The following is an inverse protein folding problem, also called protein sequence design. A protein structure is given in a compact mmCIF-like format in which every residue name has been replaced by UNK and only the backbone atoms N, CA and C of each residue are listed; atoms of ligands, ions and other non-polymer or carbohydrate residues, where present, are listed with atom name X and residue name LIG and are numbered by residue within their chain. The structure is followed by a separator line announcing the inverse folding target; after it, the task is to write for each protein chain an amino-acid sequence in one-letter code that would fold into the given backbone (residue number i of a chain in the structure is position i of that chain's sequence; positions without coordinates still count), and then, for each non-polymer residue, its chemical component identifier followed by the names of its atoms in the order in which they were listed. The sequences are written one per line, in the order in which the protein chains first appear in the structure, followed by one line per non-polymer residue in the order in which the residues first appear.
data_IF_682005003576
#
_entry.id   IF_682005003576
#
_cell.length_a   1.000
_cell.length_b   1.000
_cell.length_c   1.000
_cell.angle_alpha   90.00
_cell.angle_beta   90.00
_cell.angle_gamma   90.00
#
_symmetry.space_group_name_H-M   'P 1'
#
loop_
_entity.id
_entity.type
_entity.pdbx_description
1 polymer ?
#
# COMPACT_ATOMS: atom_id res chain seq x y z
N UNK A 1 -34.48 -9.92 127.29
CA UNK A 1 -33.73 -9.70 125.99
C UNK A 1 -34.35 -7.41 126.38
N UNK A 2 -33.32 -6.95 126.61
CA UNK A 2 -33.84 -5.46 127.30
C UNK A 2 -33.77 -4.43 126.12
N UNK A 3 -34.60 -3.80 126.29
CA UNK A 3 -35.03 -2.79 125.11
C UNK A 3 -34.25 -1.94 124.84
N UNK A 4 -33.34 -1.80 123.63
CA UNK A 4 -32.30 -0.52 123.61
C UNK A 4 -32.88 0.69 123.62
N UNK A 5 -32.85 1.88 124.47
CA UNK A 5 -33.70 3.02 124.55
C UNK A 5 -32.41 4.05 123.56
N UNK A 6 -33.50 5.02 123.30
CA UNK A 6 -33.04 5.81 122.17
C UNK A 6 -32.28 7.11 123.28
N UNK A 7 -31.22 8.14 122.81
CA UNK A 7 -30.44 8.50 123.60
C UNK A 7 -30.84 10.24 123.15
N UNK A 8 -30.55 11.25 123.77
CA UNK A 8 -30.38 12.19 123.91
C UNK A 8 -29.93 13.08 122.51
N UNK A 9 -28.50 12.81 122.10
CA UNK A 9 -28.24 13.20 120.81
C UNK A 9 -28.80 12.84 119.36
N UNK A 10 -29.14 11.46 119.34
CA UNK A 10 -29.99 10.79 118.36
C UNK A 10 -31.65 11.70 118.17
N UNK A 11 -32.34 12.32 119.19
CA UNK A 11 -33.21 13.20 119.04
C UNK A 11 -32.69 14.61 118.56
N UNK A 12 -31.58 14.99 119.04
CA UNK A 12 -31.09 16.40 118.82
C UNK A 12 -30.32 16.38 117.30
N UNK A 13 -29.82 15.67 116.73
CA UNK A 13 -29.73 15.14 115.50
C UNK A 13 -31.05 15.61 114.53
N UNK A 14 -31.78 14.48 114.83
CA UNK A 14 -32.80 14.42 114.04
C UNK A 14 -33.72 15.67 114.10
N UNK A 15 -33.87 16.34 115.07
CA UNK A 15 -34.51 17.51 115.23
C UNK A 15 -33.48 19.10 114.18
N UNK A 16 -32.58 18.42 114.34
CA UNK A 16 -31.93 19.28 113.81
C UNK A 16 -31.70 19.63 111.72
N UNK A 17 -31.97 18.23 111.57
CA UNK A 17 -32.07 17.44 109.96
C UNK A 17 -33.65 18.30 109.44
N UNK A 18 -34.52 18.11 110.43
CA UNK A 18 -35.63 18.54 110.10
C UNK A 18 -36.02 20.55 110.04
N UNK A 19 -35.20 20.63 111.36
CA UNK A 19 -34.64 22.37 110.88
C UNK A 19 -33.95 22.66 109.70
N UNK A 20 -33.06 21.71 109.17
CA UNK A 20 -32.41 22.21 108.15
C UNK A 20 -33.15 22.45 106.90
N UNK A 21 -34.45 21.50 106.92
CA UNK A 21 -35.80 21.27 105.82
C UNK A 21 -36.17 22.44 105.95
N UNK A 22 -36.31 23.39 106.67
CA UNK A 22 -37.23 24.48 106.80
C UNK A 22 -38.60 23.86 107.65
N UNK A 23 -38.73 22.75 107.92
CA UNK A 23 -39.40 21.87 108.81
C UNK A 23 -39.67 22.08 110.05
N UNK A 24 -40.53 22.41 111.22
CA UNK A 24 -40.53 22.11 112.30
C UNK A 24 -40.34 20.93 112.90
N UNK A 25 -39.37 20.82 113.97
CA UNK A 25 -39.04 19.25 114.77
C UNK A 25 -40.40 19.13 115.66
N UNK A 26 -40.87 18.24 115.17
CA UNK A 26 -42.29 17.90 115.92
C UNK A 26 -42.09 16.39 116.20
N UNK A 27 -43.01 16.25 117.30
CA UNK A 27 -42.53 14.71 117.68
C UNK A 27 -43.19 14.04 116.82
N UNK A 28 -43.60 14.09 116.08
CA UNK A 28 -44.19 12.72 114.86
C UNK A 28 -43.10 12.92 114.28
N UNK A 29 -42.58 13.71 113.14
CA UNK A 29 -41.26 14.20 112.53
C UNK A 29 -40.25 12.81 112.87
N UNK A 30 -39.94 13.62 114.14
CA UNK A 30 -38.72 12.94 114.72
C UNK A 30 -38.51 11.48 114.84
N UNK A 31 -39.93 11.29 115.23
CA UNK A 31 -40.44 9.56 115.14
C UNK A 31 -40.29 9.01 113.70
N UNK A 32 -40.75 9.63 112.86
CA UNK A 32 -40.25 9.17 111.44
C UNK A 32 -39.19 8.78 111.24
N UNK A 33 -38.50 9.67 111.50
CA UNK A 33 -36.72 10.12 111.16
C UNK A 33 -35.86 8.83 111.82
N UNK A 34 -36.38 8.40 113.19
CA UNK A 34 -35.85 7.70 114.10
C UNK A 34 -36.21 6.39 113.85
N UNK A 35 -37.39 6.45 113.74
CA UNK A 35 -38.23 5.16 113.51
C UNK A 35 -38.24 3.92 114.95
N UNK A 36 -37.47 4.57 116.03
CA UNK A 36 -37.72 3.21 117.28
C UNK A 36 -37.97 4.90 118.50
N UNK A 37 -37.96 4.25 119.77
CA UNK A 37 -38.14 5.00 121.07
C UNK A 37 -39.40 5.37 121.39
N UNK A 38 -40.15 5.37 122.28
CA UNK A 38 -41.08 5.88 123.16
C UNK A 38 -41.34 7.30 122.85
N UNK A 39 -42.86 7.62 122.51
CA UNK A 39 -43.68 9.25 122.19
C UNK A 39 -42.80 10.03 123.78
N UNK A 40 -42.98 9.55 124.84
CA UNK A 40 -42.86 9.96 126.22
C UNK A 40 -41.34 10.57 125.96
N UNK A 41 -39.84 9.27 125.89
CA UNK A 41 -38.62 9.73 125.72
C UNK A 41 -38.50 10.73 124.76
N UNK A 42 -38.52 10.70 123.25
CA UNK A 42 -38.36 11.55 122.08
C UNK A 42 -39.52 13.34 123.00
N UNK A 43 -40.39 13.00 123.50
CA UNK A 43 -40.85 14.22 123.43
C UNK A 43 -39.89 15.07 124.87
N UNK A 44 -39.28 14.45 125.80
CA UNK A 44 -38.53 14.94 126.71
C UNK A 44 -36.74 15.43 126.27
N UNK A 45 -36.78 14.72 125.06
CA UNK A 45 -35.11 15.28 124.68
C UNK A 45 -35.47 16.02 123.41
N UNK A 46 -36.65 16.06 122.74
CA UNK A 46 -36.91 17.37 122.14
C UNK A 46 -37.51 18.84 122.66
N UNK A 47 -38.55 19.24 123.84
CA UNK A 47 -38.26 19.86 124.80
C UNK A 47 -36.96 20.29 125.29
N UNK A 48 -36.12 19.76 125.81
CA UNK A 48 -35.00 19.77 126.11
C UNK A 48 -33.79 20.52 124.68
N UNK A 49 -33.70 19.99 123.63
CA UNK A 49 -33.19 20.26 122.48
C UNK A 49 -33.67 21.51 121.94
N UNK A 50 -35.03 22.27 122.55
CA UNK A 50 -35.63 23.73 122.11
C UNK A 50 -35.14 24.07 123.00
N UNK A 51 -34.79 24.20 123.91
CA UNK A 51 -34.59 25.23 125.46
C UNK A 51 -33.17 25.40 124.93
N UNK A 52 -32.32 24.18 124.30
CA UNK A 52 -30.93 24.83 124.20
C UNK A 52 -30.96 25.78 123.04
N UNK A 53 -31.69 25.22 121.89
CA UNK A 53 -31.23 25.87 120.86
C UNK A 53 -31.87 27.30 120.73
N UNK A 54 -30.95 28.33 120.60
CA UNK A 54 -30.83 29.55 120.36
C UNK A 54 -30.45 29.83 118.70
N UNK A 55 -31.52 30.29 117.93
CA UNK A 55 -31.04 30.32 116.05
C UNK A 55 -30.19 31.70 116.30
N UNK A 56 -28.74 31.93 115.74
CA UNK A 56 -28.22 33.21 115.39
C UNK A 56 -28.90 34.57 114.66
N UNK A 57 -28.87 35.42 114.80
CA UNK A 57 -29.66 36.32 114.15
C UNK A 57 -29.06 36.87 113.26
N UNK A 58 -28.64 36.78 111.73
CA UNK A 58 -27.82 37.44 110.64
C UNK A 58 -27.72 38.79 110.66
N UNK A 59 -26.23 39.27 111.04
CA UNK A 59 -26.33 40.71 111.01
C UNK A 59 -25.70 41.02 109.54
N UNK A 60 -26.45 42.26 109.13
CA UNK A 60 -25.93 42.80 107.82
C UNK A 60 -25.08 44.07 108.01
N UNK A 61 -24.00 43.65 106.79
CA UNK A 61 -22.65 44.92 107.60
C UNK A 61 -23.03 45.72 105.78
N UNK A 62 -23.18 46.80 106.05
CA UNK A 62 -23.41 47.68 104.66
C UNK A 62 -22.16 48.36 104.82
N UNK A 63 -21.57 47.88 102.91
CA UNK A 63 -20.48 48.54 102.49
C UNK A 63 -20.08 49.86 102.61
N UNK A 64 -19.23 50.63 103.39
CA UNK A 64 -19.34 52.47 102.63
C UNK A 64 -18.89 52.55 101.70
N UNK A 65 -19.63 53.78 101.42
CA UNK A 65 -20.27 54.70 100.25
C UNK A 65 -19.09 55.12 99.75
N UNK A 66 -17.57 55.01 100.27
CA UNK A 66 -16.28 55.62 100.00
C UNK A 66 -15.37 54.37 99.25
N UNK A 67 -15.58 53.28 100.06
CA UNK A 67 -14.94 52.31 99.12
C UNK A 67 -15.84 51.68 98.25
N UNK A 68 -17.25 51.23 98.01
CA UNK A 68 -17.58 51.29 96.90
C UNK A 68 -17.35 52.42 95.59
N UNK A 69 -17.41 53.32 96.34
CA UNK A 69 -16.66 54.17 94.83
C UNK A 69 -15.35 53.79 94.12
N UNK A 70 -13.89 53.58 95.09
CA UNK A 70 -13.39 53.40 94.99
C UNK A 70 -12.68 52.21 93.95
N UNK A 71 -13.44 50.92 94.68
CA UNK A 71 -14.18 49.86 93.84
C UNK A 71 -14.65 49.64 92.33
N UNK A 72 -15.35 51.08 92.25
CA UNK A 72 -15.86 51.05 90.70
C UNK A 72 -14.97 51.99 90.18
N UNK A 73 -14.42 52.64 90.85
CA UNK A 73 -13.28 53.55 89.82
C UNK A 73 -12.36 52.43 89.61
N UNK A 74 -11.87 51.60 90.05
CA UNK A 74 -10.72 50.63 89.63
C UNK A 74 -11.16 49.70 88.57
N UNK A 75 -12.37 49.55 89.22
CA UNK A 75 -13.46 48.41 88.03
C UNK A 75 -13.35 49.09 86.57
N UNK A 76 -14.08 50.21 86.80
CA UNK A 76 -13.54 51.39 85.77
C UNK A 76 -12.32 51.07 84.96
N UNK A 77 -11.05 51.26 85.77
CA UNK A 77 -9.73 51.51 85.18
C UNK A 77 -9.22 50.19 84.06
N UNK A 78 -9.91 49.12 84.92
CA UNK A 78 -9.65 47.34 84.27
C UNK A 78 -10.68 47.54 83.42
N UNK A 79 -11.53 47.52 83.57
CA UNK A 79 -12.19 47.63 82.39
C UNK A 79 -12.06 48.25 81.08
N UNK A 80 -11.63 49.28 81.15
CA UNK A 80 -11.19 50.30 80.26
C UNK A 80 -9.55 49.53 79.87
N UNK A 81 -9.05 49.18 80.53
CA UNK A 81 -7.70 48.13 79.87
C UNK A 81 -7.99 47.50 78.89
N UNK A 82 -9.03 46.66 79.48
CA UNK A 82 -9.52 45.24 79.19
C UNK A 82 -10.22 45.48 77.45
N UNK A 83 -10.84 46.83 77.26
CA UNK A 83 -11.79 47.29 76.32
C UNK A 83 -10.51 47.86 75.03
N UNK A 84 -9.84 48.21 75.56
CA UNK A 84 -8.60 49.04 75.05
C UNK A 84 -7.98 47.84 73.60
N UNK A 85 -7.16 46.97 74.91
CA UNK A 85 -6.96 45.31 74.54
C UNK A 85 -7.25 45.11 73.78
N UNK A 86 -9.04 44.43 73.84
CA UNK A 86 -9.30 43.80 72.90
C UNK A 86 -9.93 44.61 71.69
N UNK A 87 -9.94 45.88 71.57
CA UNK A 87 -10.28 46.68 70.77
C UNK A 87 -8.64 46.82 69.81
N UNK A 88 -7.46 46.65 70.00
CA UNK A 88 -6.33 46.87 69.82
C UNK A 88 -6.24 45.61 69.00
N UNK A 89 -6.80 44.21 69.67
CA UNK A 89 -6.58 42.68 68.94
C UNK A 89 -7.76 42.51 67.97
N UNK A 90 -9.08 43.06 67.87
CA UNK A 90 -10.13 43.50 67.20
C UNK A 90 -9.43 44.04 65.35
N UNK A 91 -8.79 45.16 65.67
CA UNK A 91 -8.54 46.36 64.85
C UNK A 91 -6.92 45.42 63.93
N UNK A 92 -6.14 44.74 64.89
CA UNK A 92 -5.56 43.74 64.25
C UNK A 92 -5.71 42.43 63.39
N UNK A 93 -6.87 41.79 63.66
CA UNK A 93 -7.16 40.62 63.06
C UNK A 93 -8.06 41.42 61.78
N UNK A 94 -8.73 42.80 61.90
CA UNK A 94 -9.48 43.06 60.74
C UNK A 94 -8.57 43.44 59.57
N UNK A 95 -6.92 43.98 59.82
CA UNK A 95 -6.21 44.27 58.91
C UNK A 95 -5.15 42.88 58.45
N UNK A 96 -5.20 41.40 59.53
CA UNK A 96 -4.92 40.37 59.19
C UNK A 96 -6.08 39.77 57.82
N UNK A 97 -6.95 40.21 58.65
CA UNK A 97 -8.61 39.61 57.41
C UNK A 97 -8.25 39.88 56.34
N UNK A 98 -7.90 41.13 56.13
CA UNK A 98 -7.81 42.21 54.86
C UNK A 98 -6.93 41.65 54.18
N UNK A 99 -5.46 41.98 54.39
CA UNK A 99 -4.51 41.43 53.52
C UNK A 99 -4.51 39.80 53.26
N UNK A 100 -5.24 38.85 54.41
CA UNK A 100 -5.41 37.23 53.65
C UNK A 100 -6.40 37.48 52.33
N UNK A 101 -7.80 38.33 52.19
CA UNK A 101 -8.81 38.84 51.24
C UNK A 101 -8.07 39.17 50.31
N UNK A 102 -7.05 40.10 50.34
CA UNK A 102 -6.46 40.63 49.01
C UNK A 102 -5.53 39.46 48.53
N UNK A 103 -4.77 38.67 49.17
CA UNK A 103 -3.90 37.09 48.89
C UNK A 103 -4.52 36.68 48.56
N UNK A 104 -5.56 36.21 48.73
CA UNK A 104 -6.35 35.27 48.49
C UNK A 104 -7.30 35.55 46.62
N UNK A 105 -7.46 36.68 46.52
CA UNK A 105 -7.97 37.37 44.87
C UNK A 105 -6.78 37.42 44.35
N UNK A 106 -5.87 37.79 44.73
CA UNK A 106 -4.21 37.61 43.76
C UNK A 106 -4.20 36.04 43.12
N UNK A 107 -4.43 34.94 44.41
CA UNK A 107 -4.11 33.97 43.80
C UNK A 107 -5.55 33.40 43.17
N UNK A 108 -6.52 33.68 43.46
CA UNK A 108 -7.43 33.55 42.47
C UNK A 108 -7.25 33.65 41.33
N UNK A 109 -7.68 34.88 40.94
CA UNK A 109 -6.88 35.63 39.82
C UNK A 109 -5.61 35.31 38.66
N UNK A 110 -4.94 34.89 39.61
CA UNK A 110 -3.50 34.00 38.84
C UNK A 110 -4.19 32.58 38.28
N UNK A 111 -5.02 32.01 39.37
CA UNK A 111 -5.88 30.80 39.31
C UNK A 111 -6.65 30.88 37.72
N UNK A 112 -7.30 31.25 37.60
CA UNK A 112 -8.03 31.73 36.25
C UNK A 112 -7.48 32.11 35.32
N UNK A 113 -6.30 32.89 35.03
CA UNK A 113 -5.60 33.48 34.29
C UNK A 113 -4.94 32.10 33.69
N UNK A 114 -3.97 31.03 34.45
CA UNK A 114 -3.38 30.01 34.49
C UNK A 114 -4.24 28.70 33.86
N UNK A 115 -5.80 28.55 34.24
CA UNK A 115 -6.89 27.77 33.67
C UNK A 115 -7.20 28.27 32.26
N UNK A 116 -7.23 29.21 32.00
CA UNK A 116 -7.23 30.09 30.70
C UNK A 116 -6.42 29.78 29.82
N UNK A 117 -4.87 29.84 30.30
CA UNK A 117 -3.88 29.78 29.26
C UNK A 117 -3.56 28.17 29.23
N UNK A 118 -3.82 27.29 29.85
CA UNK A 118 -4.06 25.94 29.77
C UNK A 118 -5.07 25.13 28.84
N UNK A 119 -5.99 25.42 28.98
CA UNK A 119 -7.39 25.58 28.27
C UNK A 119 -7.10 25.75 26.80
N UNK A 120 -6.37 26.92 26.61
CA UNK A 120 -5.78 27.42 24.98
C UNK A 120 -4.70 26.47 24.66
N UNK A 121 -3.60 26.18 25.39
CA UNK A 121 -3.04 25.41 25.15
C UNK A 121 -3.24 24.28 24.71
N UNK A 122 -4.04 23.80 25.57
CA UNK A 122 -4.80 21.89 25.29
C UNK A 122 -5.20 22.10 23.82
N UNK A 123 -6.66 22.91 23.41
CA UNK A 123 -6.74 23.48 22.46
C UNK A 123 -5.77 23.73 21.03
N UNK A 124 -4.69 24.26 21.31
CA UNK A 124 -3.43 23.85 20.31
C UNK A 124 -2.80 22.91 19.84
N UNK A 125 -2.66 22.16 21.11
CA UNK A 125 -1.83 21.07 20.65
C UNK A 125 -3.37 20.02 20.32
N UNK A 126 -4.30 20.45 20.67
CA UNK A 126 -5.20 19.52 20.00
C UNK A 126 -5.79 19.50 18.45
N UNK A 127 -5.56 20.97 17.59
CA UNK A 127 -5.14 21.10 16.40
C UNK A 127 -4.09 20.52 16.08
N UNK A 128 -2.93 20.79 16.49
CA UNK A 128 -1.89 20.08 15.86
C UNK A 128 -1.94 19.11 16.09
N UNK A 129 -2.27 18.29 16.58
CA UNK A 129 -2.63 16.75 16.67
C UNK A 129 -3.44 16.40 15.56
N UNK A 130 -4.41 16.89 15.69
CA UNK A 130 -5.11 16.58 14.16
C UNK A 130 -4.62 16.90 13.08
N UNK A 131 -4.00 18.13 12.83
CA UNK A 131 -2.92 18.26 11.82
C UNK A 131 -1.81 17.43 11.24
N UNK A 132 -1.44 17.15 12.22
CA UNK A 132 -0.26 15.92 11.71
C UNK A 132 -1.27 14.62 11.56
N UNK A 133 -1.54 14.20 12.17
CA UNK A 133 -2.61 13.01 11.89
C UNK A 133 -3.02 12.96 9.90
N UNK A 134 -3.39 14.29 9.78
CA UNK A 134 -4.09 14.94 8.56
C UNK A 134 -2.78 15.06 7.21
N UNK A 135 -1.86 15.14 7.75
CA UNK A 135 -0.45 15.20 7.16
C UNK A 135 0.02 13.56 6.77
N UNK A 136 -0.08 13.29 8.26
CA UNK A 136 0.75 11.68 8.17
C UNK A 136 -0.58 10.67 7.18
N UNK A 137 -1.23 11.08 6.93
CA UNK A 137 -2.67 10.20 6.21
C UNK A 137 -2.07 10.29 4.62
N UNK A 138 -2.19 11.98 4.54
CA UNK A 138 -2.28 12.33 3.45
C UNK A 138 -0.40 11.75 2.71
N UNK A 139 0.79 11.89 3.35
CA UNK A 139 1.75 11.16 3.08
C UNK A 139 1.88 9.67 3.31
N UNK A 140 0.89 8.89 3.30
CA UNK A 140 0.71 7.92 3.27
C UNK A 140 -0.01 7.24 1.60
N UNK A 141 -0.90 7.92 1.67
CA UNK A 141 -1.81 8.12 0.33
C UNK A 141 -0.77 8.68 -0.93
N UNK A 142 0.14 9.19 -0.59
CA UNK A 142 0.93 9.86 -1.53
C UNK A 142 2.42 8.56 -1.68
N UNK A 143 2.66 8.23 -0.85
CA UNK A 143 3.67 6.87 -1.26
C UNK A 143 2.93 5.61 -1.61
N UNK A 144 1.84 5.81 -1.40
CA UNK A 144 0.91 4.64 -2.21
C UNK A 144 0.91 4.79 -3.62
N UNK A 145 0.47 6.18 -4.19
CA UNK A 145 0.80 6.31 -5.09
C UNK A 145 1.58 6.05 -5.88
N UNK A 146 2.68 6.70 -5.43
CA UNK A 146 4.39 6.57 -5.78
C UNK A 146 4.61 5.39 -5.95
N UNK A 147 4.24 4.22 -5.55
CA UNK A 147 4.56 2.99 -5.41
C UNK A 147 4.08 2.15 -6.81
N UNK A 148 2.38 2.19 -6.57
CA UNK A 148 1.61 2.30 -8.04
C UNK A 148 2.42 2.90 -8.86
N UNK A 149 2.63 4.31 -9.24
CA UNK A 149 3.26 4.42 -10.10
C UNK A 149 5.08 4.31 -11.03
N UNK A 150 5.61 3.43 -9.43
CA UNK A 150 7.08 3.07 -9.81
C UNK A 150 6.77 1.59 -10.21
N UNK A 151 5.87 1.05 -9.60
CA UNK A 151 5.48 -0.25 -10.63
C UNK A 151 4.80 -0.20 -11.93
N UNK A 152 3.74 0.50 -12.20
CA UNK A 152 3.54 0.89 -13.61
C UNK A 152 4.88 1.31 -14.70
N UNK A 153 5.62 2.13 -13.86
CA UNK A 153 6.74 2.46 -14.75
C UNK A 153 7.29 0.89 -15.29
N UNK A 154 8.17 0.36 -14.30
CA UNK A 154 8.80 -0.78 -14.39
C UNK A 154 8.21 -2.05 -15.37
N UNK A 155 6.93 -1.79 -15.33
CA UNK A 155 6.06 -2.80 -16.22
C UNK A 155 5.82 -2.43 -17.67
N UNK A 156 5.81 -0.94 -17.73
CA UNK A 156 5.98 -0.52 -19.19
C UNK A 156 7.68 -0.17 -19.85
N UNK A 157 8.77 -0.14 -19.23
CA UNK A 157 9.92 -0.56 -19.15
C UNK A 157 10.37 -2.15 -19.73
N UNK A 158 9.90 -2.99 -19.03
CA UNK A 158 9.59 -4.31 -19.55
C UNK A 158 8.98 -4.68 -20.90
N UNK A 159 7.77 -4.05 -20.59
CA UNK A 159 6.85 -3.85 -22.17
C UNK A 159 7.73 -3.01 -23.20
N UNK A 160 8.78 -2.29 -22.71
CA UNK A 160 9.18 -1.65 -24.26
C UNK A 160 10.30 -2.70 -24.83
N UNK A 161 10.53 -3.23 -23.44
CA UNK A 161 11.83 -3.91 -24.16
C UNK A 161 12.00 -5.22 -24.72
N UNK A 162 10.74 -5.30 -24.14
CA UNK A 162 10.11 -7.25 -24.84
C UNK A 162 9.85 -6.59 -26.21
N UNK A 163 8.83 -5.15 -26.74
CA UNK A 163 8.80 -5.00 -28.06
C UNK A 163 10.23 -4.75 -28.72
N UNK A 164 10.92 -4.13 -28.40
CA UNK A 164 12.19 -3.50 -29.13
C UNK A 164 13.03 -4.98 -29.51
N UNK A 165 13.01 -6.20 -28.55
CA UNK A 165 13.38 -7.23 -28.78
C UNK A 165 12.89 -7.86 -29.88
N UNK A 166 11.20 -7.92 -30.19
CA UNK A 166 10.66 -8.85 -31.00
C UNK A 166 10.73 -8.08 -32.31
N UNK A 167 10.84 -6.31 -32.46
CA UNK A 167 10.68 -5.86 -33.37
C UNK A 167 12.83 -5.99 -34.00
N UNK A 168 13.63 -6.37 -33.42
CA UNK A 168 15.03 -6.80 -33.79
C UNK A 168 14.82 -7.91 -34.59
N UNK A 169 14.20 -8.76 -33.63
CA UNK A 169 14.04 -10.07 -34.69
C UNK A 169 12.78 -10.24 -35.97
N UNK A 170 11.94 -9.63 -35.92
CA UNK A 170 11.26 -9.47 -37.21
C UNK A 170 12.61 -8.71 -38.04
N UNK A 171 13.31 -7.84 -37.53
CA UNK A 171 13.91 -6.99 -38.73
C UNK A 171 14.94 -8.01 -39.53
N UNK A 172 15.85 -8.90 -38.38
CA UNK A 172 16.75 -9.86 -38.68
C UNK A 172 16.06 -11.05 -39.52
N UNK A 173 14.51 -11.03 -39.79
CA UNK A 173 13.67 -12.31 -40.42
C UNK A 173 13.66 -11.30 -41.75
N UNK A 174 13.39 -10.36 -41.79
CA UNK A 174 13.16 -9.42 -42.79
C UNK A 174 14.79 -9.20 -43.71
N UNK A 175 15.41 -9.11 -43.54
CA UNK A 175 16.58 -9.38 -44.05
C UNK A 175 16.87 -10.44 -44.32
N UNK A 176 16.72 -11.57 -44.07
CA UNK A 176 16.81 -12.90 -44.25
C UNK A 176 15.65 -13.18 -45.63
N UNK A 177 15.02 -12.93 -45.93
CA UNK A 177 13.60 -13.05 -46.60
C UNK A 177 14.43 -12.08 -47.68
N UNK A 178 14.76 -10.74 -47.26
CA UNK A 178 15.56 -9.86 -48.39
C UNK A 178 16.90 -10.79 -49.07
N UNK A 179 17.18 -11.42 -48.14
CA UNK A 179 18.47 -11.91 -49.11
C UNK A 179 18.12 -13.12 -50.08
N UNK A 180 16.98 -14.35 -49.42
CA UNK A 180 16.62 -15.00 -50.28
C UNK A 180 15.91 -14.85 -51.20
N UNK A 181 14.88 -13.53 -51.76
CA UNK A 181 14.54 -13.36 -52.87
C UNK A 181 15.28 -12.75 -53.62
N UNK A 182 16.64 -12.20 -53.34
CA UNK A 182 17.60 -11.80 -54.49
C UNK A 182 18.45 -12.87 -54.57
N UNK A 183 18.59 -13.74 -54.30
CA UNK A 183 19.05 -15.70 -55.00
C UNK A 183 18.40 -15.77 -55.54
N UNK A 184 16.48 -15.88 -55.02
CA UNK A 184 15.88 -16.67 -55.89
C UNK A 184 15.62 -15.46 -57.37
N UNK A 185 16.36 -14.26 -57.21
CA UNK A 185 15.98 -13.40 -58.39
C UNK A 185 17.19 -13.88 -59.35
N UNK A 186 18.35 -14.35 -59.06
CA UNK A 186 19.34 -14.05 -59.35
C UNK A 186 19.29 -15.75 -60.00
N UNK A 187 18.40 -16.56 -58.98
CA UNK A 187 18.94 -17.94 -60.27
C UNK A 187 17.90 -17.97 -60.92
N UNK A 188 17.01 -17.25 -60.68
CA UNK A 188 15.32 -17.04 -62.28
C UNK A 188 16.17 -16.10 -63.24
N UNK A 189 17.08 -15.34 -63.14
CA UNK A 189 17.54 -14.60 -63.87
C UNK A 189 18.74 -15.44 -64.81
N UNK A 190 19.19 -16.41 -64.19
CA UNK A 190 20.10 -17.28 -64.96
C UNK A 190 19.78 -18.59 -65.78
N UNK A 191 17.99 -19.14 -64.72
CA UNK A 191 17.51 -20.16 -65.34
C UNK A 191 17.00 -19.55 -66.76
N UNK A 192 16.16 -18.25 -66.67
CA UNK A 192 16.23 -17.65 -68.09
C UNK A 192 17.01 -17.25 -69.15
N UNK A 193 18.31 -17.39 -68.92
CA UNK A 193 19.64 -16.97 -69.41
C UNK A 193 19.66 -18.74 -70.26
N UNK A 194 19.64 -19.24 -69.76
CA UNK A 194 19.94 -20.89 -70.07
C UNK A 194 18.68 -21.28 -70.70
N UNK A 195 17.40 -20.86 -70.34
CA UNK A 195 16.67 -21.45 -71.33
C UNK A 195 16.72 -20.93 -72.52
N UNK A 196 17.18 -19.40 -72.76
CA UNK A 196 16.90 -18.22 -74.09
C UNK A 196 18.40 -19.25 -74.68
N UNK A 197 18.99 -19.44 -73.97
CA UNK A 197 20.31 -20.12 -74.65
C UNK A 197 19.71 -21.78 -75.61
N UNK A 198 19.50 -21.95 -74.73
CA UNK A 198 18.39 -23.53 -75.39
C UNK A 198 17.56 -23.17 -76.11
N UNK A 199 16.75 -22.28 -76.67
CA UNK A 199 15.99 -21.82 -77.58
C UNK A 199 16.88 -21.54 -78.64
N UNK A 200 17.96 -20.69 -78.68
CA UNK A 200 18.63 -20.56 -79.80
C UNK A 200 19.07 -21.82 -80.45
N UNK A 201 19.70 -22.81 -79.35
CA UNK A 201 20.16 -23.83 -80.10
C UNK A 201 19.07 -24.62 -80.56
N UNK A 202 17.86 -24.51 -80.11
CA UNK A 202 16.93 -24.99 -81.19
C UNK A 202 16.62 -24.89 -82.26
N UNK A 203 16.34 -23.51 -82.25
CA UNK A 203 16.18 -23.10 -83.52
C UNK A 203 17.56 -23.12 -84.54
N UNK A 204 19.04 -23.06 -83.99
CA UNK A 204 19.73 -23.46 -85.21
C UNK A 204 19.39 -24.30 -85.04
N UNK A 205 19.34 -25.89 -84.80
CA UNK A 205 19.32 -26.88 -84.81
C UNK A 205 18.19 -27.23 -86.05
N UNK A 206 17.32 -26.66 -85.55
CA UNK A 206 15.89 -27.23 -86.57
C UNK A 206 15.81 -25.88 -87.92
N UNK A 207 16.85 -25.23 -87.98
CA UNK A 207 16.94 -24.47 -88.98
C UNK A 207 18.22 -25.87 -90.28
N UNK A 208 19.31 -25.31 -89.20
CA UNK A 208 20.28 -26.88 -90.11
C UNK A 208 19.92 -28.00 -90.73
N UNK A 209 18.56 -28.47 -89.51
CA UNK A 209 17.47 -29.67 -90.14
C UNK A 209 17.15 -29.83 -91.74
N UNK A 210 16.45 -28.22 -91.47
CA UNK A 210 15.27 -27.62 -92.73
C UNK A 210 16.53 -27.62 -94.12
N UNK A 211 17.38 -27.29 -93.80
CA UNK A 211 18.76 -26.94 -94.94
C UNK A 211 19.61 -28.60 -94.88
N UNK A 212 19.34 -29.45 -94.37
CA UNK A 212 19.69 -30.75 -94.11
C UNK A 212 18.86 -31.14 -95.35
N UNK A 213 17.25 -30.80 -95.14
CA UNK A 213 16.53 -31.69 -95.44
C UNK A 213 15.83 -31.31 -97.27
N UNK A 214 16.22 -29.92 -97.00
CA UNK A 214 16.39 -29.10 -98.90
C UNK A 214 17.35 -29.73 -99.31
N UNK A 215 18.80 -29.93 -99.01
CA UNK A 215 19.66 -30.34 -99.61
C UNK A 215 19.55 -31.82 -100.21
N UNK A 216 19.00 -32.81 -99.21
CA UNK A 216 18.19 -34.05 -99.34
C UNK A 216 17.52 -34.08 -100.44
N UNK A 217 16.19 -33.16 -100.64
CA UNK A 217 15.16 -33.58 -101.54
C UNK A 217 15.88 -33.02 -103.02
N UNK A 218 17.27 -31.78 -103.13
CA UNK A 218 17.54 -31.46 -104.32
C UNK A 218 18.91 -32.47 -104.91
N UNK A 219 19.36 -33.20 -103.80
CA UNK A 219 20.16 -34.53 -104.35
C UNK A 219 19.51 -35.66 -104.54
N UNK A 220 18.32 -35.71 -103.98
CA UNK A 220 17.20 -36.57 -104.62
C UNK A 220 16.97 -36.38 -106.09
N UNK A 221 16.34 -34.95 -106.14
CA UNK A 221 15.50 -34.70 -107.64
C UNK A 221 16.79 -34.75 -108.24
N UNK A 222 17.99 -34.51 -108.73
CA UNK A 222 19.51 -34.49 -109.17
C UNK A 222 19.70 -36.24 -109.35
N UNK A 223 19.24 -37.19 -107.77
CA UNK A 223 19.99 -37.95 -108.66
C UNK A 223 18.53 -38.92 -109.27
N UNK A 224 17.73 -38.62 -109.37
CA UNK A 224 16.41 -38.65 -110.42
C UNK A 224 16.94 -38.16 -111.80
N UNK A 225 17.19 -37.13 -112.15
CA UNK A 225 17.75 -36.51 -113.45
C UNK A 225 18.63 -37.53 -114.23
N UNK A 226 19.83 -37.43 -113.00
CA UNK A 226 21.01 -38.59 -113.86
C UNK A 226 20.69 -40.11 -113.73
N UNK A 227 19.73 -40.62 -113.59
CA UNK A 227 18.80 -41.66 -113.48
C UNK A 227 17.95 -42.05 -114.60
N UNK A 228 17.63 -40.58 -114.83
CA UNK A 228 16.45 -40.63 -116.50
C UNK A 228 17.64 -40.06 -117.44
N UNK A 229 18.41 -39.42 -117.58
CA UNK A 229 19.38 -39.63 -118.33
C UNK A 229 20.52 -40.72 -118.51
N UNK A 230 20.68 -41.25 -117.60
CA UNK A 230 20.99 -42.45 -118.04
C UNK A 230 20.34 -43.43 -118.64
N UNK A 231 19.12 -43.38 -118.03
CA UNK A 231 18.20 -44.64 -118.45
C UNK A 231 17.95 -44.03 -120.34
N UNK A 232 17.69 -42.94 -120.60
CA UNK A 232 17.82 -42.32 -121.73
C UNK A 232 18.87 -42.25 -122.92
N UNK A 233 20.18 -42.67 -122.00
CA UNK A 233 21.10 -42.60 -123.07
C UNK A 233 21.04 -44.37 -123.39
N UNK A 234 20.84 -45.25 -121.87
CA UNK A 234 20.84 -46.84 -122.60
C UNK A 234 19.67 -46.85 -123.50
N UNK A 235 18.46 -45.89 -123.69
CA UNK A 235 17.22 -46.09 -124.96
C UNK A 235 17.90 -46.16 -126.13
N UNK A 236 19.23 -44.75 -125.92
CA UNK A 236 19.89 -44.38 -127.20
C UNK A 236 20.85 -45.30 -127.93
N UNK A 237 21.47 -46.17 -126.54
CA UNK A 237 22.75 -46.92 -126.88
C UNK A 237 21.58 -48.46 -127.75
N UNK A 238 20.91 -48.41 -126.82
CA UNK A 238 19.84 -49.66 -127.77
C UNK A 238 18.98 -49.47 -129.22
N UNK A 239 18.70 -48.02 -129.31
CA UNK A 239 17.88 -47.53 -130.42
C UNK A 239 19.94 -47.42 -131.54
N UNK A 240 20.76 -47.12 -131.19
CA UNK A 240 21.80 -47.20 -131.91
C UNK A 240 22.39 -48.76 -132.46
N UNK A 241 22.01 -49.56 -131.68
CA UNK A 241 22.18 -50.60 -131.42
C UNK A 241 21.33 -51.66 -132.35
N UNK A 242 20.18 -51.72 -132.05
CA UNK A 242 18.86 -51.90 -133.81
C UNK A 242 19.37 -51.27 -134.57
N UNK A 243 20.07 -49.89 -135.23
CA UNK A 243 19.83 -49.53 -136.37
C UNK A 243 20.93 -50.22 -136.61
N UNK A 244 22.51 -50.09 -135.71
CA UNK A 244 23.51 -50.83 -136.13
C UNK A 244 23.39 -52.14 -136.87
N UNK A 245 22.45 -53.08 -136.24
CA UNK A 245 22.09 -54.15 -136.42
C UNK A 245 21.32 -54.25 -137.71
N UNK A 246 20.19 -53.03 -137.64
CA UNK A 246 19.58 -52.99 -139.39
C UNK A 246 20.56 -52.73 -140.30
N UNK A 247 21.51 -51.62 -140.13
CA UNK A 247 22.81 -51.24 -141.13
C UNK A 247 23.30 -52.58 -141.32
N UNK A 248 23.88 -53.22 -140.35
CA UNK A 248 24.62 -54.64 -140.81
C UNK A 248 23.33 -55.88 -141.48
N UNK A 249 22.28 -55.68 -141.46
CA UNK A 249 21.15 -56.53 -142.48
C UNK A 249 20.92 -55.66 -143.31
N UNK A 250 21.54 -54.41 -143.72
CA UNK A 250 20.94 -53.92 -144.98
C UNK A 250 22.19 -54.29 -146.00
N UNK A 251 23.49 -54.22 -145.13
CA UNK A 251 25.10 -54.78 -145.68
C UNK A 251 24.97 -56.23 -145.94
N UNK A 252 24.30 -57.26 -145.25
CA UNK A 252 24.03 -59.00 -145.41
C UNK A 252 22.55 -58.49 -146.92
N UNK A 253 22.21 -57.51 -147.19
CA UNK A 253 21.14 -57.93 -148.08
C UNK A 253 21.99 -57.54 -149.71
N UNK A 254 22.79 -57.24 -150.05
CA UNK A 254 23.71 -56.70 -150.82
C UNK A 254 24.73 -57.86 -151.37
N UNK A 255 24.61 -58.77 -151.19
CA UNK A 255 25.53 -60.10 -151.45
C UNK A 255 27.00 -59.59 -152.56
N UNK A 256 28.15 -60.12 -152.00
CA UNK A 256 29.03 -60.62 -153.03
C UNK A 256 30.03 -61.63 -152.30
N UNK A 257 30.59 -62.97 -152.32
CA UNK A 257 31.88 -63.36 -152.07
C UNK A 257 33.10 -63.29 -151.30
N UNK A 258 33.19 -64.20 -150.47
CA UNK A 258 34.59 -64.41 -150.18
C UNK A 258 35.64 -64.02 -151.09
N UNK A 259 37.07 -63.71 -150.37
CA UNK A 259 38.21 -64.91 -149.86
C UNK A 259 39.15 -64.52 -149.43
N UNK A 260 39.77 -65.31 -149.26
CA UNK A 260 41.21 -65.32 -148.48
C UNK A 260 42.42 -65.06 -147.59
N UNK A 261 42.59 -65.80 -146.54
CA UNK A 261 44.22 -66.21 -145.64
C UNK A 261 45.00 -64.74 -145.44
N UNK A 262 45.12 -64.71 -144.37
CA UNK A 262 46.19 -64.89 -143.22
C UNK A 262 47.78 -63.78 -143.70
N UNK A 263 48.74 -63.27 -143.24
CA UNK A 263 48.35 -63.59 -141.16
C UNK A 263 49.24 -62.77 -140.80
N UNK A 264 49.61 -63.25 -139.31
CA UNK A 264 50.84 -62.88 -138.18
C UNK A 264 50.98 -61.62 -137.75
N UNK A 265 51.40 -61.40 -136.56
CA UNK A 265 52.84 -60.51 -135.69
C UNK A 265 52.06 -59.46 -134.98
N UNK A 266 51.90 -59.71 -133.55
CA UNK A 266 52.23 -58.78 -132.29
C UNK A 266 52.91 -57.68 -132.61
N UNK A 267 53.80 -56.89 -131.36
CA UNK A 267 53.41 -56.66 -130.05
C UNK A 267 53.77 -55.40 -129.34
N UNK A 268 53.33 -55.43 -128.05
CA UNK A 268 54.01 -54.29 -127.24
C UNK A 268 52.81 -52.95 -127.05
N UNK A 269 53.23 -52.02 -126.26
CA UNK A 269 54.07 -51.77 -124.83
C UNK A 269 53.16 -50.89 -124.31
N UNK A 270 52.58 -51.13 -123.10
CA UNK A 270 53.66 -50.46 -121.91
C UNK A 270 53.28 -48.44 -121.92
N UNK A 271 53.04 -47.72 -120.57
CA UNK A 271 53.40 -47.60 -119.80
C UNK A 271 52.59 -46.50 -118.88
N UNK A 272 52.79 -46.21 -117.80
CA UNK A 272 52.59 -45.57 -116.30
C UNK A 272 52.46 -44.11 -116.84
N UNK A 273 51.49 -43.18 -115.48
CA UNK A 273 51.53 -43.48 -114.60
C UNK A 273 50.82 -42.05 -113.88
N UNK A 274 50.40 -42.34 -112.33
CA UNK A 274 50.21 -41.07 -111.42
C UNK A 274 49.25 -39.89 -111.78
N UNK A 275 48.39 -39.52 -110.84
CA UNK A 275 48.54 -39.64 -109.69
C UNK A 275 46.99 -39.50 -109.13
#
# INVERSE_FOLDING_TARGET
MPRQGISYEQVAAAAQTILAEKRQPTIRAVRELLQTGSVSTIQNYLRRWREEFQPLQPVSFEIPPSLAREIQKELARVASVAREDIAQRLTQTQKECETLSDAHEEIEEKNERLQAALETLRAERDNLVGRAEERAAHIAELESNLHEAQSALTAAQVEAAHVLSSAREQNERFESLRAELDDVRKELSEERRTRNDAERRLEGLSAKHQAATERLAETQLQAQRVLRERDEAREMIERQRIDAAKKSARLKRIGLSKPRRAPDVLPGSRVKKST
#
